data_IF_303544436847
#
_entry.id   IF_303544436847
#
_cell.length_a   1.000
_cell.length_b   1.000
_cell.length_c   1.000
_cell.angle_alpha   90.00
_cell.angle_beta   90.00
_cell.angle_gamma   90.00
#
_symmetry.space_group_name_H-M   'P 1'
#
loop_
_entity.id
_entity.type
_entity.pdbx_description
1 polymer ?
#
# COMPACT_ATOMS: atom_id res chain seq x y z
N UNK A 1 -4.81 -10.77 -11.41
CA UNK A 1 -3.41 -10.82 -10.77
C UNK A 1 -3.18 -9.86 -10.07
N UNK A 2 -2.94 -10.11 -8.53
CA UNK A 2 -1.99 -9.41 -7.80
C UNK A 2 -0.73 -8.62 -8.05
N UNK A 3 -0.20 -7.65 -8.10
CA UNK A 3 1.04 -7.09 -9.00
C UNK A 3 1.01 -5.78 -7.90
N UNK A 4 2.16 -5.02 -8.36
CA UNK A 4 3.18 -3.76 -7.68
C UNK A 4 3.20 -2.63 -8.75
N UNK A 5 2.76 -1.69 -7.80
CA UNK A 5 2.95 -0.01 -8.63
C UNK A 5 4.11 -0.10 -9.84
N UNK A 6 5.58 -0.56 -8.95
CA UNK A 6 6.93 -0.75 -8.91
C UNK A 6 7.15 -1.79 -10.53
N UNK A 7 6.09 -2.21 -11.10
CA UNK A 7 5.88 -2.78 -12.38
C UNK A 7 5.88 -1.29 -13.63
N UNK A 8 5.30 -0.15 -13.28
CA UNK A 8 5.41 0.76 -14.24
C UNK A 8 6.16 1.93 -14.43
N UNK A 9 6.56 1.64 -12.51
CA UNK A 9 7.74 3.10 -12.35
C UNK A 9 9.33 2.98 -12.63
N UNK A 10 9.32 3.77 -13.63
CA UNK A 10 11.12 3.84 -13.93
C UNK A 10 12.08 4.12 -12.51
N UNK A 11 12.25 3.04 -12.18
CA UNK A 11 13.29 2.77 -11.58
C UNK A 11 14.64 2.25 -11.39
N UNK A 12 15.55 2.82 -10.47
CA UNK A 12 16.91 1.98 -10.80
C UNK A 12 17.26 0.39 -11.18
N UNK A 13 18.22 0.20 -12.16
CA UNK A 13 18.10 -1.17 -12.44
C UNK A 13 18.45 -1.86 -11.54
N UNK A 14 18.27 -3.47 -11.04
CA UNK A 14 18.64 -4.21 -9.86
C UNK A 14 17.28 -4.15 -8.72
N UNK A 15 16.24 -3.20 -8.91
CA UNK A 15 14.69 -3.27 -8.08
C UNK A 15 14.43 -4.94 -7.96
N UNK A 16 14.84 -5.66 -7.03
CA UNK A 16 14.16 -6.71 -7.79
C UNK A 16 12.25 -7.08 -7.69
N UNK A 17 12.15 -5.96 -6.90
CA UNK A 17 10.42 -6.15 -6.76
C UNK A 17 9.93 -5.75 -8.07
N UNK A 18 10.48 -5.03 -9.10
CA UNK A 18 9.88 -3.70 -10.13
C UNK A 18 10.38 -5.21 -11.08
N UNK A 19 11.54 -5.86 -11.10
CA UNK A 19 11.59 -6.58 -12.25
C UNK A 19 10.99 -8.06 -11.58
N UNK A 20 10.33 -8.41 -10.61
CA UNK A 20 9.75 -9.82 -10.55
C UNK A 20 7.91 -9.67 -11.12
N UNK A 21 7.66 -8.22 -10.58
CA UNK A 21 6.44 -7.78 -11.32
C UNK A 21 6.14 -7.86 -12.20
N UNK A 22 7.11 -7.40 -13.03
CA UNK A 22 7.49 -7.03 -14.27
C UNK A 22 7.17 -8.46 -15.38
N UNK A 23 8.48 -9.43 -15.15
CA UNK A 23 8.02 -10.82 -15.26
C UNK A 23 6.69 -11.63 -15.02
N UNK A 24 6.05 -11.26 -14.17
CA UNK A 24 5.23 -11.89 -13.97
C UNK A 24 4.00 -11.45 -14.81
N UNK A 25 4.31 -10.04 -15.11
CA UNK A 25 2.95 -9.59 -16.14
C UNK A 25 3.32 -9.70 -17.70
N UNK A 26 4.49 -9.88 -17.86
CA UNK A 26 4.76 -10.12 -19.55
C UNK A 26 4.40 -11.94 -19.47
N UNK A 27 4.88 -13.02 -19.09
CA UNK A 27 5.05 -14.07 -18.70
C UNK A 27 3.23 -14.18 -18.91
N UNK A 28 1.97 -13.61 -18.71
CA UNK A 28 0.64 -13.74 -18.78
C UNK A 28 0.34 -13.08 -20.03
N UNK A 29 0.78 -12.25 -20.39
CA UNK A 29 0.77 -11.28 -21.88
C UNK A 29 1.39 -12.62 -22.94
N UNK A 30 2.58 -12.93 -22.50
CA UNK A 30 3.00 -13.69 -23.58
C UNK A 30 2.24 -14.85 -24.28
N UNK A 31 1.74 -15.71 -22.92
CA UNK A 31 1.15 -16.51 -22.45
C UNK A 31 -0.91 -16.73 -23.29
N UNK A 32 -1.26 -15.57 -23.85
CA UNK A 32 -2.39 -14.92 -23.97
C UNK A 32 -3.25 -14.84 -23.01
N UNK A 33 -2.91 -14.75 -21.79
CA UNK A 33 -4.14 -15.64 -20.61
C UNK A 33 -4.53 -14.13 -20.10
N UNK A 34 -5.66 -14.17 -20.42
CA UNK A 34 -7.00 -12.66 -20.20
C UNK A 34 -6.79 -12.71 -18.87
N UNK A 35 -6.47 -11.01 -18.36
CA UNK A 35 -5.41 -11.15 -17.04
C UNK A 35 -6.10 -9.53 -16.89
N UNK A 36 -6.49 -9.11 -15.58
CA UNK A 36 -6.46 -8.27 -14.51
C UNK A 36 -5.67 -7.56 -14.20
N UNK A 37 -4.41 -6.79 -14.30
CA UNK A 37 -3.64 -6.27 -13.25
C UNK A 37 -4.39 -5.57 -11.87
N UNK A 38 -4.03 -5.54 -10.82
CA UNK A 38 -4.17 -5.18 -9.18
C UNK A 38 -2.73 -4.80 -9.06
N UNK A 39 -1.90 -3.26 -9.43
CA UNK A 39 -0.53 -2.93 -8.99
C UNK A 39 -0.62 -1.91 -8.14
N UNK A 40 -0.73 -2.34 -6.75
CA UNK A 40 -0.69 -1.76 -5.43
C UNK A 40 0.47 -1.02 -5.48
N UNK A 41 0.27 0.07 -4.49
CA UNK A 41 1.25 0.67 -3.98
C UNK A 41 1.68 -0.12 -2.08
N UNK A 42 1.98 0.26 -1.35
CA UNK A 42 2.91 -0.20 -0.05
C UNK A 42 1.74 -0.01 0.86
N UNK A 43 1.33 -1.14 2.01
CA UNK A 43 0.18 -1.56 2.55
C UNK A 43 0.49 -1.07 3.81
N UNK A 44 -0.52 -0.14 4.02
CA UNK A 44 -1.12 0.56 5.34
C UNK A 44 -0.41 -0.62 6.87
N UNK A 45 -0.57 -2.32 6.49
CA UNK A 45 -0.12 -2.98 7.77
C UNK A 45 1.14 -2.62 7.14
N UNK A 46 1.92 -2.73 6.57
CA UNK A 46 3.69 -2.76 6.43
C UNK A 46 4.42 -1.71 7.80
N UNK A 47 3.47 -1.03 8.59
CA UNK A 47 3.98 0.05 9.50
C UNK A 47 3.99 -1.33 10.79
N UNK A 48 3.50 -2.56 11.02
CA UNK A 48 3.59 -3.31 11.29
C UNK A 48 4.64 -4.39 11.39
N UNK A 49 5.43 -4.59 10.10
CA UNK A 49 6.87 -4.79 10.13
C UNK A 49 7.43 -4.34 11.14
N UNK A 50 7.44 -2.93 11.61
CA UNK A 50 8.29 -2.36 12.31
C UNK A 50 7.51 -2.01 14.07
N UNK A 51 6.50 -2.96 14.27
CA UNK A 51 5.75 -3.40 15.05
C UNK A 51 6.29 -4.58 16.23
N UNK A 52 6.40 -5.54 15.39
CA UNK A 52 6.57 -6.90 16.26
C UNK A 52 8.11 -6.44 17.13
N UNK A 53 9.02 -5.71 17.04
CA UNK A 53 10.32 -5.42 17.82
C UNK A 53 9.86 -4.07 18.09
N UNK A 54 8.73 -3.59 18.84
CA UNK A 54 8.54 -2.36 19.83
C UNK A 54 9.32 -2.60 20.71
N UNK A 55 10.40 -3.05 21.03
CA UNK A 55 11.59 -2.80 22.29
C UNK A 55 11.14 -1.56 22.46
N UNK A 56 11.96 -0.76 23.93
CA UNK A 56 11.38 0.24 24.40
C UNK A 56 11.95 1.71 23.26
N UNK A 57 12.55 1.27 22.37
CA UNK A 57 13.24 2.64 21.11
C UNK A 57 12.13 2.96 20.22
N UNK A 58 10.94 2.22 19.92
CA UNK A 58 10.22 2.39 19.11
C UNK A 58 10.54 2.38 17.52
N UNK A 59 10.09 2.99 16.55
CA UNK A 59 10.11 2.36 15.38
C UNK A 59 11.43 3.12 14.56
N UNK A 60 11.70 2.13 13.47
CA UNK A 60 13.14 2.08 12.72
C UNK A 60 12.97 1.75 11.86
N UNK A 61 12.40 3.05 10.23
CA UNK A 61 12.48 3.30 9.13
C UNK A 61 13.79 3.77 8.05
N UNK A 62 14.03 3.36 7.36
CA UNK A 62 14.63 4.07 6.24
C UNK A 62 14.76 5.52 5.84
N UNK A 63 12.93 5.47 5.20
CA UNK A 63 12.83 6.64 4.74
C UNK A 63 11.60 7.45 5.56
N UNK A 64 11.56 7.91 6.81
CA UNK A 64 10.53 7.73 7.83
C UNK A 64 9.72 9.40 7.20
N UNK A 65 10.06 9.90 6.40
CA UNK A 65 9.77 11.01 5.81
C UNK A 65 8.68 10.95 4.59
N UNK A 66 9.04 10.15 3.80
CA UNK A 66 8.52 9.93 2.52
C UNK A 66 6.89 9.39 2.73
N UNK A 67 6.21 9.76 2.33
CA UNK A 67 4.66 10.04 2.68
C UNK A 67 4.66 9.04 1.50
N UNK A 68 3.56 7.80 1.25
CA UNK A 68 3.10 7.26 0.52
C UNK A 68 1.40 6.81 0.31
N UNK A 69 0.87 6.66 -0.48
CA UNK A 69 -0.69 6.35 -0.59
C UNK A 69 -0.83 5.37 -0.63
N UNK A 70 -0.66 4.47 0.79
CA UNK A 70 -0.71 3.29 1.07
C UNK A 70 -1.88 2.73 1.36
N UNK A 71 -2.23 1.47 0.81
CA UNK A 71 -3.36 0.71 0.95
C UNK A 71 -3.99 0.11 1.77
N UNK A 72 -4.84 0.48 2.41
CA UNK A 72 -5.45 -0.67 3.41
C UNK A 72 -6.00 -2.10 2.46
N UNK A 73 -5.40 -3.26 2.95
CA UNK A 73 -5.85 -4.90 2.36
C UNK A 73 -6.67 -4.96 1.78
N UNK A 74 -7.75 -4.60 2.99
CA UNK A 74 -9.35 -5.38 2.40
C UNK A 74 -10.17 -4.30 1.46
N UNK A 75 -9.17 -2.69 0.56
CA UNK A 75 -9.68 -2.51 -0.08
C UNK A 75 -8.96 -3.25 -1.79
N UNK A 76 -7.79 -3.98 -1.42
CA UNK A 76 -7.24 -4.82 -2.55
C UNK A 76 -7.88 -6.22 -2.73
N UNK A 77 -8.60 -6.66 -1.74
CA UNK A 77 -9.61 -7.76 -1.73
C UNK A 77 -11.16 -6.97 -2.18
N UNK A 78 -11.32 -5.72 -1.87
CA UNK A 78 -12.94 -5.36 -2.32
C UNK A 78 -13.06 -4.99 -4.08
N UNK A 79 -11.84 -4.59 -4.39
CA UNK A 79 -11.21 -4.49 -6.14
C UNK A 79 -11.27 -5.67 -6.63
N UNK A 80 -10.61 -6.93 -6.17
CA UNK A 80 -9.92 -7.85 -6.76
C UNK A 80 -11.78 -8.70 -6.72
N UNK A 81 -12.41 -8.77 -5.93
CA UNK A 81 -13.74 -8.97 -6.36
C UNK A 81 -14.61 -8.35 -6.73
N UNK A 82 -14.79 -7.43 -6.83
CA UNK A 82 -15.62 -6.69 -8.04
C UNK A 82 -15.22 -6.28 -9.39
N UNK A 83 -14.00 -6.88 -9.73
CA UNK A 83 -13.52 -7.40 -10.92
C UNK A 83 -13.68 -8.55 -11.28
N UNK A 84 -13.76 -9.46 -10.72
CA UNK A 84 -13.95 -11.30 -10.35
C UNK A 84 -15.46 -10.99 -10.33
N UNK A 85 -16.46 -10.17 -9.71
CA UNK A 85 -17.84 -10.03 -10.25
C UNK A 85 -18.23 -9.07 -11.41
N UNK A 86 -17.79 -8.87 -12.36
CA UNK A 86 -18.14 -8.29 -13.46
C UNK A 86 -18.75 -8.93 -14.01
N UNK A 87 -20.24 -8.15 -14.79
CA UNK A 87 -20.19 -9.17 -16.06
C UNK A 87 -20.21 -9.47 -17.07
N UNK A 88 -18.87 -8.44 -17.40
CA UNK A 88 -17.36 -8.61 -18.76
C UNK A 88 -16.45 -9.00 -17.64
N UNK A 89 -15.86 -10.06 -18.26
CA UNK A 89 -14.28 -10.42 -17.76
C UNK A 89 -13.20 -8.60 -18.43
N UNK A 90 -13.07 -8.01 -17.52
CA UNK A 90 -12.13 -6.78 -17.76
C UNK A 90 -10.59 -7.61 -17.66
N UNK A 91 -9.71 -7.08 -18.57
CA UNK A 91 -8.58 -7.17 -19.29
C UNK A 91 -7.30 -5.83 -19.29
N UNK A 92 -7.58 -5.60 -17.96
CA UNK A 92 -6.85 -3.76 -17.83
C UNK A 92 -5.70 -4.14 -16.78
N UNK A 93 -4.95 -2.95 -16.38
CA UNK A 93 -4.01 -2.91 -15.27
C UNK A 93 -4.90 -1.41 -14.74
N UNK A 94 -4.44 -1.84 -13.24
CA UNK A 94 -5.44 -0.43 -12.15
C UNK A 94 -4.56 -0.46 -11.11
N UNK A 95 -3.87 0.65 -10.86
CA UNK A 95 -3.24 1.57 -9.61
C UNK A 95 -4.03 1.42 -8.46
N UNK A 96 -3.54 0.86 -7.64
CA UNK A 96 -4.20 0.79 -6.12
C UNK A 96 -3.91 1.34 -5.12
N UNK A 97 -3.94 2.49 -4.73
CA UNK A 97 -3.72 3.21 -3.79
C UNK A 97 -4.74 3.43 -2.61
N UNK A 98 -3.98 4.06 -1.34
CA UNK A 98 -4.98 4.65 -0.36
C UNK A 98 -5.40 6.27 -1.05
N UNK A 99 -6.83 6.31 -0.11
CA UNK A 99 -6.36 7.93 -0.78
C UNK A 99 -5.68 9.36 -0.05
N UNK A 100 -5.09 8.99 0.50
CA UNK A 100 -4.00 9.80 1.10
C UNK A 100 -2.67 9.24 1.11
N UNK A 101 -1.38 10.00 1.10
CA UNK A 101 0.06 9.78 1.21
C UNK A 101 0.38 9.87 2.59
N UNK A 102 1.15 9.32 3.27
CA UNK A 102 1.26 8.79 4.91
C UNK A 102 2.75 8.68 4.76
N UNK A 103 3.29 8.93 5.50
CA UNK A 103 4.82 9.06 6.13
C UNK A 103 4.76 7.46 7.00
N UNK A 104 5.76 7.20 7.83
CA UNK A 104 6.12 6.66 8.38
C UNK A 104 5.87 7.14 9.72
N UNK A 105 5.82 8.53 10.04
CA UNK A 105 5.68 9.40 10.99
C UNK A 105 3.85 9.40 11.35
N UNK A 106 3.45 9.92 9.80
CA UNK A 106 1.89 10.11 10.11
C UNK A 106 1.37 8.51 9.94
N UNK A 107 2.04 7.55 10.09
CA UNK A 107 1.51 6.39 10.23
C UNK A 107 1.97 5.82 11.75
N UNK A 108 2.64 6.33 12.59
CA UNK A 108 3.02 6.15 13.73
C UNK A 108 2.66 7.25 14.37
N UNK A 109 2.09 8.21 14.32
CA UNK A 109 1.16 9.35 15.32
C UNK A 109 -0.06 8.72 15.49
N UNK A 110 -0.59 8.23 13.97
CA UNK A 110 -1.87 7.21 14.41
C UNK A 110 -1.93 6.14 15.07
N UNK A 111 -0.89 5.51 15.03
CA UNK A 111 -0.44 4.37 16.32
C UNK A 111 -0.49 4.59 17.57
N UNK A 112 0.28 5.60 18.14
CA UNK A 112 0.17 6.36 19.03
C UNK A 112 -1.02 6.78 19.78
N UNK A 113 -1.60 7.69 18.99
CA UNK A 113 -2.95 8.18 19.50
C UNK A 113 -3.87 6.82 19.95
N UNK A 114 -3.89 5.65 19.20
CA UNK A 114 -4.58 4.68 19.01
C UNK A 114 -4.39 3.64 20.15
N UNK A 115 -2.96 3.91 20.46
CA UNK A 115 -2.06 2.69 21.69
C UNK A 115 -2.10 3.67 23.08
N UNK A 116 -2.60 4.83 22.78
CA UNK A 116 -2.33 5.92 24.41
C UNK A 116 -0.90 6.15 24.45
N UNK A 117 0.17 6.06 23.69
CA UNK A 117 1.46 5.87 24.19
C UNK A 117 2.51 6.43 22.81
N UNK A 118 2.97 7.07 23.10
CA UNK A 118 4.08 8.03 22.29
C UNK A 118 5.32 7.06 21.61
N UNK A 119 5.07 7.01 20.26
CA UNK A 119 5.62 6.24 19.60
C UNK A 119 7.10 7.07 18.96
N UNK A 120 8.81 6.77 19.38
CA UNK A 120 9.33 7.07 18.55
C UNK A 120 9.51 6.79 17.07
N UNK A 121 9.93 7.59 16.60
CA UNK A 121 10.36 7.61 15.05
C UNK A 121 11.75 7.99 14.56
N UNK A 122 12.26 7.05 14.08
CA UNK A 122 13.96 7.21 14.13
C UNK A 122 14.51 6.38 12.30
N UNK A 123 15.35 7.38 11.85
CA UNK A 123 15.91 7.02 10.75
C UNK A 123 16.80 5.64 10.39
N UNK A 124 16.53 4.85 9.92
CA UNK A 124 17.46 3.52 9.69
C UNK A 124 18.68 3.94 8.63
N UNK A 125 19.78 4.25 9.00
CA UNK A 125 21.09 3.64 7.92
C UNK A 125 20.62 2.59 7.04
N UNK A 126 20.07 1.50 8.14
CA UNK A 126 19.77 -0.19 7.52
C UNK A 126 19.02 -0.20 6.33
N UNK A 127 19.21 0.39 5.15
CA UNK A 127 18.71 0.15 3.69
C UNK A 127 18.73 -1.66 3.12
N UNK A 128 17.24 -2.12 3.40
CA UNK A 128 17.42 -2.90 2.62
C UNK A 128 17.37 -2.97 1.33
N UNK A 129 18.16 -3.88 0.48
CA UNK A 129 17.99 -4.11 -1.27
C UNK A 129 17.06 -3.88 -1.50
N UNK A 130 16.37 -2.76 -2.42
CA UNK A 130 15.35 -2.54 -3.25
C UNK A 130 14.32 -1.53 -2.24
N UNK A 131 14.82 -0.90 -1.44
CA UNK A 131 13.88 -0.06 -0.54
C UNK A 131 14.58 1.33 -1.09
N UNK A 132 13.44 2.01 -2.50
CA UNK A 132 13.97 3.33 -2.93
C UNK A 132 12.89 3.92 -2.47
N UNK A 133 13.23 4.18 -1.24
CA UNK A 133 11.70 5.30 -0.97
C UNK A 133 11.51 6.26 -1.52
N UNK A 134 12.70 7.22 -1.74
CA UNK A 134 12.53 8.56 -2.32
C UNK A 134 12.33 8.71 -4.01
N UNK A 135 12.02 7.64 -4.74
CA UNK A 135 11.61 7.61 -6.04
C UNK A 135 10.09 6.97 -6.04
N UNK A 136 9.41 6.93 -4.71
CA UNK A 136 7.91 7.11 -4.80
C UNK A 136 7.13 8.13 -4.25
N UNK A 137 7.57 9.06 -3.97
CA UNK A 137 7.71 10.00 -3.09
C UNK A 137 6.40 11.38 -4.54
N UNK A 138 6.41 11.12 -5.62
CA UNK A 138 5.90 11.64 -6.37
C UNK A 138 4.15 10.52 -7.36
N UNK A 139 4.09 9.72 -6.22
CA UNK A 139 3.06 8.92 -6.22
C UNK A 139 1.89 9.41 -6.18
N UNK A 140 1.24 9.72 -6.67
CA UNK A 140 -0.48 10.41 -6.66
C UNK A 140 -1.25 8.91 -6.11
N UNK A 141 -2.39 9.49 -5.18
CA UNK A 141 -3.29 8.69 -5.09
C UNK A 141 -4.13 8.50 -6.58
N UNK A 142 -4.54 6.95 -7.06
CA UNK A 142 -4.89 6.50 -8.17
C UNK A 142 -5.52 5.31 -7.71
N UNK A 143 -7.02 5.39 -9.06
CA UNK A 143 -7.95 4.38 -8.70
C UNK A 143 -8.65 4.22 -7.54
N UNK A 144 -9.64 5.21 -7.52
CA UNK A 144 -10.19 5.12 -6.37
C UNK A 144 -11.05 3.84 -6.14
N UNK A 145 -11.22 2.73 -5.54
CA UNK A 145 -12.09 1.61 -4.84
C UNK A 145 -13.04 2.00 -4.96
N UNK A 146 -13.70 3.09 -4.62
CA UNK A 146 -15.08 3.46 -4.69
C UNK A 146 -15.75 3.59 -6.04
N UNK A 147 -14.95 4.13 -6.68
CA UNK A 147 -15.05 3.61 -8.32
C UNK A 147 -15.16 2.41 -8.61
N UNK A 148 -14.64 1.48 -8.69
CA UNK A 148 -13.97 0.08 -9.08
C UNK A 148 -15.40 -0.97 -8.69
N UNK A 149 -15.66 -0.30 -6.99
CA UNK A 149 -16.77 -1.14 -6.61
C UNK A 149 -17.94 -0.70 -6.82
N UNK A 150 -18.61 0.41 -7.01
CA UNK A 150 -19.78 1.14 -7.21
C UNK A 150 -20.37 1.50 -5.51
N UNK A 151 -19.50 1.46 -4.74
CA UNK A 151 -19.64 1.62 -3.34
C UNK A 151 -19.53 2.52 -2.84
N UNK A 152 -20.35 3.68 -2.33
CA UNK A 152 -19.68 4.70 -1.63
C UNK A 152 -19.48 4.12 -0.06
N UNK A 153 -18.25 3.70 0.07
CA UNK A 153 -17.91 3.56 1.60
C UNK A 153 -18.45 5.27 2.52
N UNK A 154 -18.68 5.18 3.80
CA UNK A 154 -18.91 6.41 4.41
C UNK A 154 -18.60 7.19 4.06
N UNK A 155 -18.54 8.64 3.54
CA UNK A 155 -18.27 9.76 2.78
C UNK A 155 -16.95 10.02 3.47
N UNK A 156 -15.41 10.18 2.88
CA UNK A 156 -14.54 10.86 2.99
C UNK A 156 -13.20 10.87 2.99
N UNK A 157 -12.34 10.99 2.02
CA UNK A 157 -10.99 10.80 1.87
C UNK A 157 -10.59 11.95 3.41
N UNK A 158 -9.68 11.55 4.57
CA UNK A 158 -9.43 12.37 5.47
C UNK A 158 -9.14 11.66 6.25
N UNK A 159 -7.63 12.03 7.36
CA UNK A 159 -6.92 11.48 8.21
C UNK A 159 -7.48 10.84 9.39
N UNK A 160 -8.99 11.45 9.38
CA UNK A 160 -9.83 10.46 10.22
C UNK A 160 -10.33 9.09 9.87
N UNK A 161 -10.49 9.12 9.14
CA UNK A 161 -10.77 7.43 8.18
C UNK A 161 -9.51 6.37 8.16
N UNK A 162 -9.08 7.12 7.64
CA UNK A 162 -7.52 6.21 7.42
C UNK A 162 -7.09 5.89 9.05
N UNK A 163 -7.16 6.53 10.04
CA UNK A 163 -7.15 6.30 11.57
C UNK A 163 -8.22 5.60 11.90
N UNK A 164 -9.44 5.41 11.74
CA UNK A 164 -11.12 4.60 11.87
C UNK A 164 -10.26 3.16 11.55
N UNK A 165 -9.66 3.01 10.37
CA UNK A 165 -9.98 1.69 9.31
C UNK A 165 -8.28 0.86 10.57
N UNK A 166 -7.35 1.68 10.74
CA UNK A 166 -6.17 1.08 11.32
C UNK A 166 -6.37 0.79 12.65
N UNK A 167 -7.38 1.73 13.20
CA UNK A 167 -8.21 1.53 14.58
C UNK A 167 -9.18 -0.09 14.31
N UNK A 168 -9.78 -0.17 13.42
CA UNK A 168 -10.93 -1.27 13.52
C UNK A 168 -10.22 -2.87 12.85
N UNK A 169 -8.84 -2.84 12.58
CA UNK A 169 -8.34 -3.91 12.29
C UNK A 169 -7.21 -3.94 13.53
N UNK A 170 -6.59 -3.42 14.12
CA UNK A 170 -6.08 -2.97 15.50
C UNK A 170 -6.54 -4.11 16.94
N UNK A 171 -8.13 -3.34 16.33
CA UNK A 171 -9.10 -4.16 17.56
C UNK A 171 -9.54 -5.55 17.06
N UNK A 172 -9.52 -6.01 15.62
CA UNK A 172 -9.95 -7.35 14.98
C UNK A 172 -8.43 -8.91 15.34
N UNK A 173 -7.13 -7.96 16.32
CA UNK A 173 -6.24 -8.24 16.70
C UNK A 173 -6.46 -8.79 17.80
N UNK A 174 -7.29 -8.53 18.82
CA UNK A 174 -7.43 -8.75 20.35
C UNK A 174 -8.27 -10.05 20.49
#
# INVERSE_FOLDING_TARGET
MLSSYTAVVPLPSGNVIAARHRSGEQALIEADVPSTFLRCVGFDYNILKWTSDLNDDGIRAPYPDVALPVVHPGNIGASAAAILLADAPLTVAFSITGPEKLSVRDQASVLAELLGRDIRVERSRDVRAGDHGTDRAALEPATDVEALTGSRGPSGSGPARTRRRLSEHIHSLR
#
